data_IF_004374113281
#
_entry.id   IF_004374113281
#
_cell.length_a   1.000
_cell.length_b   1.000
_cell.length_c   1.000
_cell.angle_alpha   90.00
_cell.angle_beta   90.00
_cell.angle_gamma   90.00
#
_symmetry.space_group_name_H-M   'P 1'
#
loop_
_entity.id
_entity.type
_entity.pdbx_description
1 polymer ?
#
# COMPACT_ATOMS: atom_id res chain seq x y z
N UNK A 1 -8.84 5.78 -30.11
CA UNK A 1 -9.71 6.59 -29.33
C UNK A 1 -9.27 5.79 -28.10
N UNK A 2 -8.48 5.67 -27.07
CA UNK A 2 -8.36 5.20 -25.95
C UNK A 2 -9.72 5.05 -25.21
N UNK A 3 -10.14 3.79 -24.95
CA UNK A 3 -11.31 3.90 -24.00
C UNK A 3 -11.31 4.40 -22.75
N UNK A 4 -12.67 4.78 -22.17
CA UNK A 4 -12.62 4.92 -20.80
C UNK A 4 -11.60 4.38 -19.81
N UNK A 5 -11.65 2.75 -20.29
CA UNK A 5 -11.18 1.94 -19.16
C UNK A 5 -9.37 2.43 -18.67
N UNK A 6 -9.06 2.97 -19.82
CA UNK A 6 -7.70 2.90 -20.26
C UNK A 6 -6.91 4.34 -19.91
N UNK A 7 -7.80 5.40 -19.50
CA UNK A 7 -7.58 6.70 -19.29
C UNK A 7 -7.72 6.76 -17.20
N UNK A 8 -8.79 5.82 -17.12
CA UNK A 8 -8.67 5.40 -15.77
C UNK A 8 -7.50 4.81 -15.20
N UNK A 9 -7.16 4.06 -15.76
CA UNK A 9 -6.35 3.06 -15.74
C UNK A 9 -5.05 4.39 -15.36
N UNK A 10 -4.79 4.98 -16.78
CA UNK A 10 -3.79 5.97 -16.63
C UNK A 10 -3.65 6.99 -15.82
N UNK A 11 -5.05 7.60 -15.12
CA UNK A 11 -5.13 8.30 -13.60
C UNK A 11 -4.59 7.34 -12.59
N UNK A 12 -5.12 6.55 -12.60
CA UNK A 12 -5.25 5.14 -10.93
C UNK A 12 -3.68 5.19 -10.95
N UNK A 13 -2.36 4.89 -11.85
CA UNK A 13 -1.19 4.45 -12.07
C UNK A 13 -0.30 6.08 -11.74
N UNK A 14 -0.94 7.29 -12.24
CA UNK A 14 -0.07 8.40 -11.94
C UNK A 14 -0.67 8.57 -10.15
N UNK A 15 -1.95 8.30 -10.09
CA UNK A 15 -2.08 9.16 -8.50
C UNK A 15 -1.18 8.09 -7.42
N UNK A 16 -1.30 6.18 -7.72
CA UNK A 16 -1.39 5.61 -6.90
C UNK A 16 0.64 5.46 -6.66
N UNK A 17 1.23 6.35 -7.28
CA UNK A 17 2.92 5.80 -7.12
C UNK A 17 3.02 7.16 -5.39
N UNK A 18 2.71 8.06 -5.73
CA UNK A 18 2.67 8.87 -4.37
C UNK A 18 1.95 8.66 -3.38
N UNK A 19 0.57 8.27 -3.40
CA UNK A 19 -0.45 7.61 -2.80
C UNK A 19 0.17 6.43 -1.75
N UNK A 20 0.97 5.86 -2.37
CA UNK A 20 1.56 4.30 -1.87
C UNK A 20 2.85 5.01 -1.21
N UNK A 21 3.57 5.76 -1.45
CA UNK A 21 4.57 6.36 -0.78
C UNK A 21 4.22 6.94 0.73
N UNK A 22 3.23 8.00 0.11
CA UNK A 22 2.56 8.44 1.39
C UNK A 22 1.63 7.47 2.90
N UNK A 23 1.15 6.27 2.42
CA UNK A 23 0.29 5.48 2.89
C UNK A 23 1.13 4.58 3.42
N UNK A 24 2.79 4.02 2.99
CA UNK A 24 3.83 3.22 3.65
C UNK A 24 4.58 3.77 4.94
N UNK A 25 4.49 5.61 4.69
CA UNK A 25 5.30 6.35 5.73
C UNK A 25 4.22 6.67 6.86
N UNK A 26 2.82 6.76 6.81
CA UNK A 26 2.35 7.00 7.50
C UNK A 26 1.66 5.44 8.24
N UNK A 27 1.82 4.21 7.78
CA UNK A 27 1.65 3.21 8.36
C UNK A 27 3.26 2.57 9.14
N UNK A 28 3.78 3.25 8.54
CA UNK A 28 5.51 3.18 9.68
C UNK A 28 5.32 4.05 11.10
N UNK A 29 4.71 5.53 10.93
CA UNK A 29 4.53 6.14 11.65
C UNK A 29 3.47 5.74 13.04
N UNK A 30 2.38 5.27 12.44
CA UNK A 30 1.18 5.14 12.86
C UNK A 30 1.36 3.38 13.60
N UNK A 31 2.31 2.41 12.81
CA UNK A 31 2.55 1.40 13.51
C UNK A 31 3.25 1.17 14.70
N UNK A 32 4.44 2.66 14.86
CA UNK A 32 5.68 2.52 15.78
C UNK A 32 4.73 3.19 16.85
N UNK A 33 4.00 3.90 16.75
CA UNK A 33 3.37 4.57 18.14
C UNK A 33 2.14 3.44 18.17
N UNK A 34 1.40 2.78 17.85
CA UNK A 34 0.94 1.62 18.21
C UNK A 34 1.56 0.59 18.96
N UNK A 35 2.82 0.23 18.61
CA UNK A 35 3.10 -0.82 19.16
C UNK A 35 3.76 -0.03 20.02
N UNK A 36 4.20 1.37 20.64
CA UNK A 36 4.46 1.91 21.74
C UNK A 36 3.85 1.99 22.34
N UNK A 37 1.91 1.67 22.36
CA UNK A 37 0.80 1.99 23.23
C UNK A 37 0.99 0.07 23.38
N UNK A 38 1.32 -0.83 22.97
CA UNK A 38 1.46 -2.00 23.45
C UNK A 38 0.07 -2.90 22.58
N UNK A 39 -0.64 -1.85 21.56
CA UNK A 39 -1.74 -2.40 20.64
C UNK A 39 -0.91 -3.68 19.53
N UNK A 40 -1.38 -4.36 19.50
CA UNK A 40 -1.05 -5.68 18.15
C UNK A 40 -1.22 -5.47 17.07
N UNK A 41 -2.07 -4.13 16.70
CA UNK A 41 -2.52 -3.31 15.48
C UNK A 41 -1.34 -3.27 14.84
N UNK A 42 -0.25 -2.05 15.70
CA UNK A 42 0.67 -1.32 15.64
C UNK A 42 1.90 -2.38 14.80
N UNK A 43 2.02 -4.05 15.39
CA UNK A 43 2.92 -5.11 14.78
C UNK A 43 2.11 -5.43 12.97
N UNK A 44 0.91 -5.45 13.18
CA UNK A 44 0.73 -6.12 12.13
C UNK A 44 0.91 -4.90 10.73
N UNK A 45 0.68 -3.88 11.32
CA UNK A 45 0.89 -2.51 10.44
C UNK A 45 2.16 -2.63 9.71
N UNK A 46 3.30 -2.45 10.70
CA UNK A 46 4.46 -2.57 10.52
C UNK A 46 5.08 -3.56 9.50
N UNK A 47 4.72 -4.70 9.78
CA UNK A 47 4.25 -6.28 9.13
C UNK A 47 3.80 -5.77 7.91
N UNK A 48 2.71 -5.66 7.23
CA UNK A 48 2.21 -4.82 6.48
C UNK A 48 3.08 -3.97 5.58
N UNK A 49 3.76 -3.32 6.25
CA UNK A 49 4.47 -2.47 5.21
C UNK A 49 6.12 -3.23 5.13
N UNK A 50 6.32 -3.68 5.74
CA UNK A 50 7.69 -4.82 5.52
C UNK A 50 7.35 -6.06 4.60
N UNK A 51 6.61 -6.51 4.37
CA UNK A 51 5.76 -7.66 3.45
C UNK A 51 5.68 -6.60 1.85
N UNK A 52 4.78 -6.02 2.18
CA UNK A 52 4.89 -5.23 0.78
C UNK A 52 6.45 -4.46 -0.03
N UNK A 53 7.02 -4.14 0.85
CA UNK A 53 8.49 -3.50 0.54
C UNK A 53 9.49 -4.62 0.13
N UNK A 54 9.23 -5.93 0.93
CA UNK A 54 9.89 -6.92 0.21
C UNK A 54 9.30 -7.33 -0.99
N UNK A 55 7.76 -7.84 -1.08
CA UNK A 55 7.72 -7.80 -2.36
C UNK A 55 7.66 -6.95 -3.47
N UNK A 56 8.13 -5.65 -3.13
CA UNK A 56 8.68 -4.62 -4.41
C UNK A 56 9.71 -5.10 -5.62
N UNK A 57 10.49 -5.81 -4.10
CA UNK A 57 11.75 -6.37 -5.03
C UNK A 57 11.82 -7.82 -5.40
N UNK A 58 10.89 -8.41 -5.08
CA UNK A 58 10.56 -9.45 -5.62
C UNK A 58 10.40 -9.55 -7.07
N UNK A 59 11.36 -10.55 -7.62
CA UNK A 59 11.88 -10.32 -9.51
C UNK A 59 9.95 -10.98 -10.15
N UNK A 60 9.47 -11.47 -9.84
CA UNK A 60 8.06 -11.39 -10.25
C UNK A 60 7.15 -10.39 -10.58
N UNK A 61 7.66 -9.43 -9.47
CA UNK A 61 6.50 -8.54 -9.01
C UNK A 61 7.12 -7.34 -9.84
N UNK A 62 8.42 -7.34 -9.70
CA UNK A 62 9.48 -6.57 -10.65
C UNK A 62 8.59 -6.11 -12.25
N UNK A 63 8.56 -7.75 -12.64
CA UNK A 63 7.63 -7.48 -13.82
C UNK A 63 6.47 -7.20 -14.07
N UNK A 64 5.63 -7.03 -13.19
CA UNK A 64 4.06 -6.89 -12.73
C UNK A 64 4.41 -5.12 -13.51
N UNK A 65 5.60 -4.57 -13.51
CA UNK A 65 5.85 -3.15 -13.39
C UNK A 65 5.24 -2.46 -11.86
N UNK A 66 6.45 -1.15 -11.98
CA UNK A 66 5.76 -0.55 -10.38
C UNK A 66 4.69 0.18 -10.14
N UNK A 67 3.59 0.80 -11.21
CA UNK A 67 2.59 0.84 -11.50
C UNK A 67 1.19 -0.32 -10.66
N UNK A 68 1.53 -1.15 -11.20
CA UNK A 68 0.91 -2.09 -10.59
C UNK A 68 0.78 -2.52 -9.15
N UNK A 69 2.33 -2.45 -8.74
CA UNK A 69 2.50 -2.62 -7.15
C UNK A 69 1.90 -1.49 -6.37
N UNK A 70 1.80 -0.37 -6.99
CA UNK A 70 1.82 1.03 -6.24
C UNK A 70 -0.08 0.53 -6.33
N UNK A 71 -0.32 0.48 -6.97
CA UNK A 71 -1.91 0.29 -7.08
C UNK A 71 -2.25 -1.21 -5.74
N UNK A 72 -1.91 -2.22 -6.13
CA UNK A 72 -1.79 -3.20 -5.00
C UNK A 72 -1.52 -3.01 -3.68
N UNK A 73 -0.26 -2.34 -3.80
CA UNK A 73 -0.19 -1.63 -2.07
C UNK A 73 -1.12 -0.37 -1.46
N UNK A 74 -1.62 0.34 -2.61
CA UNK A 74 -2.66 0.96 -1.73
C UNK A 74 -3.91 0.20 -1.18
N UNK A 75 -4.36 -0.78 -2.12
CA UNK A 75 -5.19 -1.35 -2.05
C UNK A 75 -5.37 -2.12 -1.09
N UNK A 76 -4.04 -2.69 -0.39
CA UNK A 76 -3.99 -3.65 0.87
C UNK A 76 -3.83 -2.96 1.66
N UNK A 77 -3.37 -1.49 2.12
CA UNK A 77 -3.01 -0.27 2.76
C UNK A 77 -3.87 -0.14 3.11
N UNK A 78 -5.58 0.24 2.48
CA UNK A 78 -6.88 0.52 2.36
C UNK A 78 -7.91 -0.41 2.87
N UNK A 79 -7.18 -1.74 2.16
CA UNK A 79 -7.95 -3.14 2.71
C UNK A 79 -7.70 -3.50 4.23
N UNK A 80 -6.20 -2.69 5.22
CA UNK A 80 -6.10 -2.95 6.52
C UNK A 80 -6.85 -1.83 7.63
N UNK A 81 -6.79 -0.82 6.72
CA UNK A 81 -7.25 0.39 7.12
C UNK A 81 -8.84 -0.20 7.12
N UNK A 82 -9.61 -0.29 5.92
CA UNK A 82 -10.82 -0.80 6.53
C UNK A 82 -11.01 -1.57 7.79
N UNK A 83 -10.12 -2.85 7.63
CA UNK A 83 -10.93 -3.88 8.49
C UNK A 83 -10.60 -3.37 10.18
N UNK A 84 -9.52 -2.25 10.42
CA UNK A 84 -8.88 -1.81 11.56
C UNK A 84 -9.74 -0.50 12.11
N UNK A 85 -9.93 0.04 11.47
CA UNK A 85 -10.89 1.44 11.74
C UNK A 85 -12.28 1.41 11.25
N UNK A 86 -13.21 0.73 11.23
CA UNK A 86 -14.43 0.43 10.66
C UNK A 86 -14.82 -1.11 11.54
N UNK A 87 -13.66 -1.68 12.06
CA UNK A 87 -14.39 -2.47 13.04
C UNK A 87 -13.62 -1.95 14.74
#
# INVERSE_FOLDING_TARGET
MKTFAEALWHMLGVVSAPVYWLLWLLFLWGGFILMGQGDATGQWALGLVLVLFVARFHPQVKKLGGRWMNVLGCAAFGLFAAVNFIL
#
